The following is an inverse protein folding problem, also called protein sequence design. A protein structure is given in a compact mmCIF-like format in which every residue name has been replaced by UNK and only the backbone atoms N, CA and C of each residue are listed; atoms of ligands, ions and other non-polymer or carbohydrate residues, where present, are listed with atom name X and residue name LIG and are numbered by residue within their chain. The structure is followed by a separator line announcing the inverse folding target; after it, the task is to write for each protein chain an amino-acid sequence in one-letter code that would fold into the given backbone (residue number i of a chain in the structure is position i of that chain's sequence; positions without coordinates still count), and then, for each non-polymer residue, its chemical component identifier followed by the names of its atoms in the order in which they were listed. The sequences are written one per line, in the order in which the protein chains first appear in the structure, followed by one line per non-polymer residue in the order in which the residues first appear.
data_IF_771814442146
#
_entry.id   IF_771814442146
#
_cell.length_a   1.000
_cell.length_b   1.000
_cell.length_c   1.000
_cell.angle_alpha   90.00
_cell.angle_beta   90.00
_cell.angle_gamma   90.00
#
_symmetry.space_group_name_H-M   'P 1'
#
loop_
_entity.id
_entity.type
_entity.pdbx_description
1 polymer ?
#
# COMPACT_ATOMS: atom_id res chain seq x y z
N UNK A 1 -28.63 28.80 25.49
CA UNK A 1 -27.38 28.26 25.97
C UNK A 1 -26.86 26.46 25.41
N UNK A 2 -26.30 26.79 24.42
CA UNK A 2 -26.01 25.28 23.59
C UNK A 2 -24.74 25.44 24.26
N UNK A 3 -24.11 24.62 25.02
CA UNK A 3 -22.99 23.95 24.50
C UNK A 3 -22.03 23.05 23.68
N UNK A 4 -21.36 23.64 22.96
CA UNK A 4 -20.83 22.72 21.90
C UNK A 4 -19.74 21.72 22.27
N UNK A 5 -19.95 20.61 22.12
CA UNK A 5 -18.55 19.38 22.74
C UNK A 5 -17.90 19.46 21.14
N UNK A 6 -16.86 20.12 21.34
CA UNK A 6 -15.78 20.03 20.05
C UNK A 6 -14.81 18.76 20.37
N UNK A 7 -15.24 17.70 19.56
CA UNK A 7 -14.49 16.66 19.92
C UNK A 7 -12.93 16.70 19.34
N UNK A 8 -12.37 16.75 19.78
CA UNK A 8 -10.43 16.53 19.38
C UNK A 8 -10.55 15.35 19.49
N UNK A 9 -9.75 14.74 17.95
CA UNK A 9 -9.37 13.48 17.57
C UNK A 9 -8.02 13.31 17.55
N UNK A 10 -7.57 13.18 18.50
CA UNK A 10 -5.91 12.85 18.20
C UNK A 10 -5.61 11.43 17.89
N UNK A 11 -5.02 11.50 16.64
CA UNK A 11 -4.72 10.51 15.54
C UNK A 11 -3.29 10.05 16.44
N UNK A 12 -3.23 9.46 17.10
CA UNK A 12 -1.68 8.60 17.59
C UNK A 12 -1.22 8.13 16.34
N UNK A 13 -0.03 8.45 15.59
CA UNK A 13 0.19 7.37 15.04
C UNK A 13 1.76 6.64 15.94
N UNK A 14 1.28 5.20 16.23
CA UNK A 14 2.35 4.45 16.71
C UNK A 14 3.64 3.88 15.69
N UNK A 15 4.56 4.44 15.94
CA UNK A 15 5.78 3.70 15.13
C UNK A 15 5.73 2.13 14.95
N UNK A 16 5.90 1.41 13.96
CA UNK A 16 6.11 0.28 14.54
C UNK A 16 7.57 -0.71 14.45
N UNK A 17 7.92 -1.05 15.81
CA UNK A 17 9.45 -0.83 16.57
C UNK A 17 9.27 -2.80 16.03
N UNK A 18 10.65 -2.88 15.44
CA UNK A 18 10.51 -4.34 14.99
C UNK A 18 10.59 -5.26 16.13
N UNK A 19 9.76 -6.30 15.75
CA UNK A 19 9.82 -7.48 16.73
C UNK A 19 11.16 -8.31 15.81
N UNK A 20 12.08 -8.83 16.39
CA UNK A 20 13.01 -9.88 15.86
C UNK A 20 12.62 -10.99 16.59
N UNK A 21 13.11 -12.00 15.26
CA UNK A 21 12.90 -13.17 15.54
C UNK A 21 13.77 -13.89 16.57
N UNK A 22 13.10 -15.21 17.54
CA UNK A 22 13.85 -15.97 17.98
C UNK A 22 14.70 -16.94 17.30
N UNK A 23 15.58 -17.24 17.91
CA UNK A 23 16.55 -19.01 17.52
C UNK A 23 17.47 -18.66 16.32
N UNK A 24 18.57 -18.94 16.21
CA UNK A 24 19.61 -19.48 16.12
C UNK A 24 20.83 -19.77 16.82
N UNK A 25 21.56 -21.03 17.14
CA UNK A 25 22.35 -20.76 18.01
C UNK A 25 23.65 -20.62 17.22
N UNK A 26 24.90 -20.62 18.22
CA UNK A 26 26.22 -19.97 17.79
C UNK A 26 27.26 -20.99 16.93
N UNK A 27 27.99 -20.88 15.71
CA UNK A 27 28.82 -22.19 15.13
C UNK A 27 30.01 -21.19 15.42
N UNK A 28 30.80 -21.48 15.93
CA UNK A 28 32.22 -21.61 16.67
C UNK A 28 32.54 -20.21 15.39
N UNK A 29 33.67 -19.51 15.71
CA UNK A 29 34.88 -19.03 14.94
C UNK A 29 35.99 -20.01 14.73
N UNK A 30 36.64 -20.22 13.77
CA UNK A 30 38.72 -20.16 13.52
C UNK A 30 38.86 -18.75 13.58
N UNK A 31 39.94 -18.65 14.54
CA UNK A 31 40.94 -17.52 14.97
C UNK A 31 41.65 -18.07 13.69
N UNK A 32 41.84 -16.64 13.17
CA UNK A 32 43.67 -16.46 12.37
C UNK A 32 44.12 -14.93 12.79
N UNK A 33 45.21 -15.24 13.55
CA UNK A 33 46.19 -13.69 13.51
C UNK A 33 46.79 -14.04 12.27
N UNK A 34 47.55 -13.15 11.65
CA UNK A 34 48.10 -12.49 10.85
C UNK A 34 48.66 -10.92 11.21
N UNK A 35 49.61 -10.87 11.50
CA UNK A 35 50.30 -9.76 11.85
C UNK A 35 51.07 -9.10 10.38
N UNK A 36 50.62 -8.02 9.84
CA UNK A 36 51.38 -7.25 8.89
C UNK A 36 51.80 -6.20 9.47
N UNK A 37 53.54 -5.81 9.39
CA UNK A 37 53.91 -4.73 9.82
C UNK A 37 53.38 -3.13 8.54
N UNK A 38 53.73 -2.28 9.35
CA UNK A 38 53.80 -0.94 8.46
C UNK A 38 54.70 -0.98 8.22
N UNK A 39 55.28 -0.44 7.31
CA UNK A 39 56.64 0.22 6.74
C UNK A 39 56.44 1.91 7.27
N UNK A 40 57.37 2.51 8.07
CA UNK A 40 57.33 4.24 8.25
C UNK A 40 58.23 4.88 6.52
N UNK A 41 57.19 5.76 6.12
CA UNK A 41 56.94 6.41 4.81
C UNK A 41 57.99 7.81 5.81
N UNK A 42 59.38 8.22 4.72
CA UNK A 42 59.40 9.51 4.93
C UNK A 42 58.90 11.03 4.33
N UNK A 43 59.33 12.10 5.36
CA UNK A 43 58.85 13.08 4.68
C UNK A 43 59.27 13.81 3.45
N UNK A 44 58.43 13.57 2.22
CA UNK A 44 58.61 14.40 0.64
C UNK A 44 57.95 15.75 1.48
N UNK A 45 59.15 16.87 0.90
CA UNK A 45 58.62 18.06 0.82
C UNK A 45 58.67 18.19 -0.61
N UNK A 46 57.20 18.30 -0.62
CA UNK A 46 56.57 18.76 -2.15
C UNK A 46 55.70 19.71 -2.27
N UNK A 47 55.78 21.02 -3.30
CA UNK A 47 55.60 22.11 -3.45
C UNK A 47 53.84 22.22 -3.30
N UNK A 48 53.51 23.12 -2.63
CA UNK A 48 51.99 23.52 -2.42
C UNK A 48 51.35 23.21 -3.69
N UNK A 49 50.41 22.62 -4.37
CA UNK A 49 49.71 22.73 -5.38
C UNK A 49 48.31 23.41 -4.63
N UNK A 50 48.64 24.51 -5.54
CA UNK A 50 47.11 25.45 -5.27
C UNK A 50 45.82 24.30 -5.20
N UNK A 51 45.01 24.34 -4.13
CA UNK A 51 43.64 23.89 -4.03
C UNK A 51 42.70 24.32 -5.23
N UNK A 52 42.44 23.29 -5.84
CA UNK A 52 40.96 23.73 -7.02
C UNK A 52 39.92 23.92 -6.02
N UNK A 53 40.03 25.28 -5.37
CA UNK A 53 38.65 25.39 -4.28
C UNK A 53 37.25 25.78 -5.70
N UNK A 54 36.59 24.90 -5.11
CA UNK A 54 34.86 24.87 -5.23
C UNK A 54 34.45 24.33 -6.70
N UNK A 55 34.67 23.17 -6.56
CA UNK A 55 33.59 22.34 -6.95
C UNK A 55 32.69 22.16 -6.02
N UNK A 56 31.94 23.10 -5.57
CA UNK A 56 30.77 22.73 -4.55
C UNK A 56 29.94 21.19 -5.42
N UNK A 57 30.03 20.64 -4.61
CA UNK A 57 29.22 19.09 -4.98
C UNK A 57 27.90 19.29 -4.61
N UNK A 58 27.20 19.46 -6.24
CA UNK A 58 25.81 19.49 -6.18
C UNK A 58 25.33 18.26 -5.09
N UNK A 59 24.24 19.31 -4.21
CA UNK A 59 23.31 18.21 -3.86
C UNK A 59 23.21 17.05 -4.22
N UNK A 60 23.14 15.90 -4.11
CA UNK A 60 22.51 14.18 -3.98
C UNK A 60 21.00 14.50 -4.38
N UNK A 61 20.25 14.97 -3.34
CA UNK A 61 18.62 14.98 -3.19
C UNK A 61 17.95 16.47 -3.94
N UNK A 62 17.20 15.78 -4.88
CA UNK A 62 15.88 15.97 -5.60
C UNK A 62 15.44 17.79 -5.18
N UNK A 63 14.98 17.56 -3.82
CA UNK A 63 14.63 19.23 -3.70
C UNK A 63 15.48 19.81 -3.51
N UNK A 64 16.79 20.03 -3.95
CA UNK A 64 17.70 20.82 -3.54
C UNK A 64 17.42 21.26 -5.12
N UNK A 65 17.36 20.73 -6.11
CA UNK A 65 16.99 21.37 -7.40
C UNK A 65 16.03 21.83 -7.82
N UNK A 66 14.91 21.67 -7.10
CA UNK A 66 13.80 22.47 -7.45
C UNK A 66 13.65 23.93 -6.99
N UNK A 67 13.12 24.80 -7.73
CA UNK A 67 13.08 26.01 -7.47
C UNK A 67 12.38 26.93 -6.13
N UNK A 68 12.22 25.77 -5.62
CA UNK A 68 11.55 26.54 -4.16
C UNK A 68 12.09 25.53 -2.99
N UNK A 69 11.90 26.05 -1.55
CA UNK A 69 12.27 25.29 -0.62
C UNK A 69 10.89 24.91 0.22
N UNK A 70 11.00 23.82 1.17
CA UNK A 70 9.70 23.28 2.16
C UNK A 70 8.97 24.22 2.61
N UNK A 71 9.94 24.77 3.00
CA UNK A 71 9.28 26.08 4.29
C UNK A 71 7.83 27.09 3.01
N UNK A 72 8.44 26.99 1.93
CA UNK A 72 7.94 28.10 1.20
C UNK A 72 6.63 27.53 0.46
N UNK A 73 6.24 26.44 0.53
CA UNK A 73 4.94 25.06 0.13
C UNK A 73 3.75 25.91 0.88
N UNK A 74 2.81 26.09 0.46
CA UNK A 74 1.60 26.44 1.54
C UNK A 74 0.32 25.39 0.98
N UNK A 75 0.25 25.07 0.04
CA UNK A 75 -0.36 23.51 -0.47
C UNK A 75 -0.07 22.57 -1.77
N UNK A 76 -0.49 21.74 -1.76
CA UNK A 76 -0.05 20.84 -2.58
C UNK A 76 -1.30 20.16 -2.97
N UNK A 77 -1.47 20.09 -4.29
CA UNK A 77 -2.67 19.37 -5.20
C UNK A 77 -2.46 18.55 -6.16
N UNK A 78 -2.98 17.36 -6.50
CA UNK A 78 -2.52 16.46 -7.44
C UNK A 78 -3.33 16.33 -8.19
N UNK A 79 -3.34 16.35 -9.57
CA UNK A 79 -4.67 16.04 -10.57
C UNK A 79 -3.80 14.75 -11.91
N UNK A 80 -4.60 14.48 -12.26
CA UNK A 80 -4.29 13.51 -13.76
C UNK A 80 -4.94 11.64 -12.94
N UNK A 81 -4.63 10.61 -13.90
CA UNK A 81 -5.13 9.32 -13.58
C UNK A 81 -6.33 8.88 -12.87
N UNK A 82 -7.14 9.47 -12.22
CA UNK A 82 -8.33 9.52 -11.46
C UNK A 82 -7.93 10.22 -10.38
N UNK A 83 -6.75 11.13 -10.22
CA UNK A 83 -6.41 11.80 -9.13
C UNK A 83 -6.82 13.27 -9.14
N UNK A 84 -7.89 14.22 -8.49
CA UNK A 84 -7.98 15.35 -8.46
C UNK A 84 -8.70 15.87 -7.09
N UNK A 85 -7.38 15.92 -6.29
CA UNK A 85 -7.42 16.55 -5.15
C UNK A 85 -6.48 17.53 -4.23
N UNK A 86 -6.84 18.16 -3.31
CA UNK A 86 -5.96 18.59 -2.49
C UNK A 86 -5.33 17.20 -1.50
N UNK A 87 -4.02 17.17 -1.20
CA UNK A 87 -3.33 16.82 0.26
C UNK A 87 -3.55 17.46 0.87
N UNK A 88 -3.97 17.10 1.98
CA UNK A 88 -4.12 17.33 3.31
C UNK A 88 -3.13 17.98 4.20
N UNK A 89 -2.91 19.23 4.45
CA UNK A 89 -1.88 19.65 5.17
C UNK A 89 -1.49 19.24 6.39
N UNK A 90 -1.72 18.18 6.79
CA UNK A 90 -1.09 17.17 7.77
C UNK A 90 -0.40 15.89 7.43
N UNK A 91 -0.39 15.67 5.72
CA UNK A 91 0.12 15.25 5.01
C UNK A 91 1.28 15.23 4.05
N UNK A 92 0.88 16.81 3.61
CA UNK A 92 1.60 17.06 2.92
C UNK A 92 3.71 16.76 3.27
N UNK A 93 4.46 16.80 4.34
CA UNK A 93 5.13 16.41 4.32
C UNK A 93 5.78 15.35 4.66
N UNK A 94 4.75 14.29 4.15
CA UNK A 94 5.14 13.10 3.37
C UNK A 94 5.74 13.56 1.61
N UNK A 95 5.30 14.09 1.15
CA UNK A 95 5.75 14.65 -0.26
C UNK A 95 7.32 15.11 -0.12
N UNK A 96 7.09 16.47 0.64
CA UNK A 96 8.35 16.92 1.11
C UNK A 96 9.42 16.19 1.31
N UNK A 97 9.71 15.73 2.63
CA UNK A 97 10.07 14.61 2.62
C UNK A 97 11.02 13.43 1.82
N UNK A 98 10.02 13.16 1.22
CA UNK A 98 10.24 12.14 -0.50
C UNK A 98 11.69 13.10 -1.18
N UNK A 99 10.46 14.05 -1.44
CA UNK A 99 11.76 14.54 -2.00
C UNK A 99 13.15 15.30 -1.78
N UNK A 100 13.16 15.39 -0.42
CA UNK A 100 14.37 15.39 0.27
C UNK A 100 15.59 14.78 0.10
N UNK A 101 15.00 13.73 0.78
CA UNK A 101 15.40 11.85 0.69
C UNK A 101 15.55 11.51 -0.55
N UNK A 102 14.87 11.75 -1.53
CA UNK A 102 15.01 11.03 -2.80
C UNK A 102 16.56 11.80 -4.18
N UNK A 103 17.31 10.50 -3.97
CA UNK A 103 18.74 10.54 -4.35
C UNK A 103 18.66 10.38 -5.93
N UNK A 104 19.41 11.69 -6.46
CA UNK A 104 19.57 11.98 -8.15
C UNK A 104 20.62 11.19 -8.50
N UNK A 105 21.01 10.79 -7.90
CA UNK A 105 21.98 8.96 -8.23
C UNK A 105 21.72 7.92 -8.41
N UNK A 106 20.50 8.15 -8.33
CA UNK A 106 19.55 6.98 -8.14
C UNK A 106 18.35 6.56 -9.60
N UNK A 107 18.90 7.43 -10.56
CA UNK A 107 17.66 7.30 -11.68
C UNK A 107 17.16 5.83 -11.96
N UNK A 108 16.02 5.38 -12.22
CA UNK A 108 15.58 4.44 -12.99
C UNK A 108 16.20 4.26 -14.27
N UNK A 109 17.16 3.29 -13.85
CA UNK A 109 17.57 2.69 -15.22
C UNK A 109 16.98 2.35 -16.72
N UNK A 110 15.67 1.84 -16.11
CA UNK A 110 14.93 1.55 -17.26
C UNK A 110 13.55 1.93 -17.32
N UNK A 111 13.14 2.99 -16.96
CA UNK A 111 11.29 3.01 -17.00
C UNK A 111 10.37 2.71 -17.77
N UNK A 112 9.01 2.53 -17.26
CA UNK A 112 8.46 1.86 -17.83
C UNK A 112 7.93 2.42 -18.93
N UNK A 113 7.73 1.55 -20.13
CA UNK A 113 7.25 2.70 -21.63
C UNK A 113 6.01 3.65 -21.44
N UNK A 114 6.33 4.72 -21.80
CA UNK A 114 4.93 5.65 -22.02
C UNK A 114 3.43 5.46 -21.87
N UNK A 115 3.23 4.53 -22.63
CA UNK A 115 1.98 4.14 -22.98
C UNK A 115 1.53 3.49 -21.67
N UNK A 116 2.36 2.98 -21.08
CA UNK A 116 2.44 2.60 -19.83
C UNK A 116 2.04 3.26 -17.98
N UNK A 117 2.35 4.31 -18.10
CA UNK A 117 2.60 5.42 -17.45
C UNK A 117 0.94 5.40 -16.78
N UNK A 118 1.17 6.05 -15.80
CA UNK A 118 -0.39 6.69 -14.99
C UNK A 118 0.49 7.93 -14.27
N UNK A 119 0.87 9.16 -15.09
CA UNK A 119 1.49 10.38 -14.15
C UNK A 119 0.38 11.22 -13.56
N UNK A 120 0.82 11.58 -12.45
CA UNK A 120 0.41 12.76 -11.77
C UNK A 120 0.84 14.20 -11.45
N UNK A 121 0.16 15.08 -11.94
CA UNK A 121 0.58 16.15 -11.51
C UNK A 121 0.90 16.87 -10.43
N UNK A 122 1.74 16.74 -9.75
CA UNK A 122 1.68 17.41 -8.21
C UNK A 122 2.05 18.52 -8.88
N UNK A 123 0.61 19.64 -7.98
CA UNK A 123 1.25 21.09 -8.56
C UNK A 123 1.65 21.90 -6.77
N UNK A 124 2.55 22.34 -6.64
CA UNK A 124 3.12 23.03 -5.47
C UNK A 124 2.90 24.61 -5.47
N UNK A 125 2.06 24.78 -4.42
CA UNK A 125 1.57 26.36 -4.71
C UNK A 125 2.76 27.18 -3.42
N UNK A 126 3.26 27.85 -4.23
CA UNK A 126 4.08 29.03 -3.66
C UNK A 126 3.30 29.98 -3.45
N UNK A 127 3.73 31.39 -2.54
CA UNK A 127 3.26 32.20 -2.27
C UNK A 127 2.81 33.15 -3.59
N UNK A 128 3.40 33.39 -5.09
CA UNK A 128 3.33 34.41 -5.83
C UNK A 128 3.25 33.28 -7.37
N UNK A 129 3.44 32.52 -6.89
CA UNK A 129 4.11 31.26 -8.30
C UNK A 129 3.24 29.91 -8.02
N UNK A 130 3.85 29.09 -8.83
CA UNK A 130 3.27 27.33 -8.70
C UNK A 130 4.25 26.78 -9.07
N UNK A 131 4.69 25.64 -8.85
CA UNK A 131 5.79 24.84 -9.34
C UNK A 131 4.64 23.82 -9.71
N UNK A 132 5.00 22.94 -10.98
CA UNK A 132 4.52 21.67 -11.17
C UNK A 132 5.34 20.41 -11.41
N UNK A 133 5.34 19.42 -10.27
CA UNK A 133 6.47 18.31 -10.43
C UNK A 133 5.43 16.59 -11.16
N UNK A 134 5.84 16.52 -12.27
CA UNK A 134 5.32 14.79 -12.60
C UNK A 134 5.51 13.40 -11.39
N UNK A 135 4.44 13.03 -10.86
CA UNK A 135 4.80 11.92 -10.27
C UNK A 135 4.37 10.55 -11.14
N UNK A 136 4.71 9.14 -11.47
CA UNK A 136 4.67 8.33 -11.75
C UNK A 136 3.86 7.20 -10.81
N UNK A 137 2.50 7.13 -10.95
CA UNK A 137 2.01 6.15 -10.20
C UNK A 137 2.73 4.80 -10.41
N UNK A 138 2.93 4.20 -11.59
CA UNK A 138 3.20 2.64 -11.83
C UNK A 138 4.66 2.27 -11.54
N UNK A 139 5.70 3.67 -11.63
CA UNK A 139 7.22 2.88 -10.96
C UNK A 139 7.53 3.82 -9.52
N UNK A 140 6.20 4.21 -8.71
CA UNK A 140 6.31 5.18 -7.96
C UNK A 140 7.84 6.19 -7.95
N UNK A 141 7.45 7.19 -8.73
CA UNK A 141 8.80 7.59 -9.04
C UNK A 141 8.50 9.42 -9.69
N UNK A 142 9.52 10.35 -8.87
CA UNK A 142 9.07 11.55 -9.27
C UNK A 142 9.83 11.56 -10.64
N UNK A 143 9.40 12.79 -11.96
CA UNK A 143 10.07 12.29 -13.39
C UNK A 143 10.76 14.05 -12.92
N UNK A 144 11.82 14.10 -13.08
CA UNK A 144 12.97 15.53 -13.20
C UNK A 144 13.66 15.13 -14.15
N UNK A 145 13.74 16.38 -15.06
CA UNK A 145 14.42 16.80 -16.43
C UNK A 145 14.26 15.58 -17.42
N UNK A 146 13.14 14.76 -17.27
CA UNK A 146 13.21 13.84 -18.18
C UNK A 146 13.88 12.26 -17.38
N UNK A 147 14.25 12.34 -16.21
CA UNK A 147 14.50 10.95 -15.64
C UNK A 147 13.67 11.23 -14.71
N UNK A 148 13.55 9.37 -14.04
CA UNK A 148 12.78 9.19 -12.83
C UNK A 148 13.46 8.55 -12.01
N UNK A 149 13.02 9.12 -10.98
CA UNK A 149 13.91 9.21 -9.30
C UNK A 149 12.80 8.08 -8.46
N UNK A 150 13.02 6.86 -7.79
CA UNK A 150 12.52 6.62 -6.95
C UNK A 150 12.02 7.59 -6.09
N UNK A 151 10.35 7.42 -5.32
CA UNK A 151 9.93 8.30 -4.21
C UNK A 151 10.11 6.71 -2.88
N UNK A 152 9.26 7.54 -2.03
CA UNK A 152 9.70 6.97 -0.46
C UNK A 152 8.17 6.30 -0.92
N UNK A 153 8.39 4.71 -0.39
CA UNK A 153 6.90 4.04 -0.55
C UNK A 153 5.79 4.96 0.30
N UNK A 154 5.90 5.61 1.06
CA UNK A 154 4.44 6.58 1.84
C UNK A 154 4.01 7.48 0.67
N UNK A 155 4.59 7.97 -0.30
CA UNK A 155 4.29 9.01 -1.41
C UNK A 155 3.23 7.98 -2.24
N UNK A 156 3.27 6.51 -2.84
CA UNK A 156 2.52 5.33 -3.43
C UNK A 156 1.39 5.08 -2.62
N UNK A 157 1.54 5.16 -0.94
CA UNK A 157 0.49 5.08 0.03
C UNK A 157 -0.43 6.31 0.05
N UNK A 158 -0.13 7.29 0.27
CA UNK A 158 -0.74 8.71 -0.12
C UNK A 158 -1.28 8.90 -1.44
N UNK A 159 -0.72 8.80 -2.51
CA UNK A 159 -1.61 8.36 -3.68
C UNK A 159 -2.57 7.76 -3.42
N UNK A 160 -2.42 6.54 -3.47
CA UNK A 160 -3.59 5.61 -3.30
C UNK A 160 -4.44 6.01 -2.16
N UNK A 161 -4.47 6.59 -1.05
CA UNK A 161 -5.35 7.22 -0.17
C UNK A 161 -6.15 7.98 -0.83
N UNK A 162 -5.42 8.90 -2.17
CA UNK A 162 -6.41 9.83 -3.10
C UNK A 162 -7.39 8.93 -3.90
N UNK A 163 -7.07 7.80 -4.48
CA UNK A 163 -7.74 6.74 -5.07
C UNK A 163 -8.85 6.42 -4.43
N UNK A 164 -8.52 6.31 -3.38
CA UNK A 164 -9.94 5.94 -2.67
C UNK A 164 -11.11 6.62 -3.04
N UNK A 165 -11.55 7.26 -3.61
CA UNK A 165 -12.62 7.66 -4.21
C UNK A 165 -13.80 6.95 -4.87
N UNK A 166 -13.15 5.40 -5.16
CA UNK A 166 -13.97 4.72 -5.55
C UNK A 166 -14.73 4.23 -4.15
N UNK A 167 -16.03 4.20 -4.50
CA UNK A 167 -16.71 4.12 -3.04
C UNK A 167 -16.87 2.42 -2.77
N UNK A 168 -16.36 1.06 -3.94
CA UNK A 168 -16.34 0.05 -3.22
C UNK A 168 -14.85 0.18 -2.78
N UNK A 169 -13.45 0.43 -3.26
CA UNK A 169 -12.48 0.69 -2.57
C UNK A 169 -12.20 1.05 -1.31
N UNK A 170 -13.02 2.30 -0.82
CA UNK A 170 -13.34 3.01 0.51
C UNK A 170 -14.04 2.22 1.04
N UNK A 171 -14.96 1.74 0.57
CA UNK A 171 -15.80 1.18 1.59
C UNK A 171 -15.44 -0.25 2.32
N UNK A 172 -14.71 -1.06 1.01
CA UNK A 172 -13.67 -2.25 1.49
C UNK A 172 -12.83 -2.23 2.82
N UNK A 173 -11.69 -0.94 2.08
CA UNK A 173 -10.98 -0.21 3.06
C UNK A 173 -11.13 -0.14 4.43
N UNK A 174 -12.36 0.79 4.60
CA UNK A 174 -13.15 1.00 6.39
C UNK A 174 -13.26 -0.02 6.60
N UNK A 175 -14.15 -0.82 6.15
CA UNK A 175 -14.16 -2.63 7.13
C UNK A 175 -12.99 -3.29 7.30
N UNK A 176 -11.94 -3.18 6.35
CA UNK A 176 -10.90 -3.91 6.67
C UNK A 176 -10.21 -3.32 7.96
N UNK A 177 -10.21 -1.97 8.04
CA UNK A 177 -9.50 -1.59 9.36
C UNK A 177 -10.56 -1.46 10.37
N UNK A 178 -11.30 -1.12 9.88
CA UNK A 178 -12.21 -1.72 11.52
C UNK A 178 -12.20 -3.11 11.94
N UNK A 179 -12.38 -4.21 11.45
CA UNK A 179 -11.92 -5.79 11.15
C UNK A 179 -10.46 -5.69 11.85
N UNK A 180 -9.62 -5.08 11.49
CA UNK A 180 -8.27 -4.92 12.41
C UNK A 180 -7.97 -4.29 13.74
N UNK A 181 -8.72 -3.04 14.12
CA UNK A 181 -8.85 -2.72 15.51
C UNK A 181 -9.59 -3.40 16.31
N UNK A 182 -10.62 -4.22 15.97
CA UNK A 182 -11.46 -5.09 16.34
C UNK A 182 -10.86 -6.59 16.98
N UNK A 183 -9.92 -7.08 15.68
CA UNK A 183 -9.29 -8.23 16.08
C UNK A 183 -8.37 -8.06 17.13
N UNK A 184 -7.10 -6.62 17.39
CA UNK A 184 -6.48 -6.42 18.32
C UNK A 184 -7.17 -6.57 19.58
N UNK A 185 -8.51 -7.10 19.63
CA UNK A 185 -9.17 -7.05 21.17
C UNK A 185 -9.58 -8.26 21.10
N UNK A 186 -9.55 -8.83 20.07
CA UNK A 186 -10.80 -10.53 20.02
C UNK A 186 -9.46 -11.26 20.12
N UNK A 187 -10.21 -12.35 21.32
CA UNK A 187 -9.79 -13.60 20.96
C UNK A 187 -9.69 -14.04 20.16
N UNK A 188 -8.68 -15.58 19.53
CA UNK A 188 -9.14 -16.17 18.26
C UNK A 188 -9.30 -17.61 18.90
N UNK A 189 -9.99 -18.00 18.41
CA UNK A 189 -10.59 -19.48 18.50
C UNK A 189 -10.51 -19.99 16.95
N UNK A 190 -10.41 -21.92 17.27
CA UNK A 190 -9.21 -22.21 16.31
C UNK A 190 -10.50 -23.36 16.22
N UNK A 191 -11.78 -23.53 15.16
CA UNK A 191 -12.42 -24.25 15.01
C UNK A 191 -11.87 -24.98 13.46
N UNK A 192 -12.95 -26.43 13.36
CA UNK A 192 -12.55 -27.04 12.07
C UNK A 192 -12.13 -25.94 10.80
N UNK A 193 -11.60 -25.93 10.20
CA UNK A 193 -11.25 -25.72 8.67
C UNK A 193 -12.62 -26.16 7.96
N UNK A 194 -13.67 -25.09 7.31
CA UNK A 194 -14.42 -25.12 6.17
C UNK A 194 -13.74 -26.47 4.83
N UNK A 195 -14.92 -27.32 4.54
CA UNK A 195 -14.79 -28.08 3.68
C UNK A 195 -14.21 -26.93 2.49
N UNK A 196 -13.21 -27.10 0.85
CA UNK A 196 -13.41 -26.38 0.29
C UNK A 196 -14.34 -26.56 -1.16
N UNK A 197 -14.98 -27.27 -0.70
CA UNK A 197 -16.14 -27.22 -1.77
C UNK A 197 -16.83 -26.11 -0.78
N UNK A 198 -17.55 -26.16 0.12
CA UNK A 198 -18.18 -24.72 1.03
C UNK A 198 -17.97 -23.52 0.89
N UNK A 199 -16.61 -23.23 0.39
CA UNK A 199 -15.81 -22.11 0.70
C UNK A 199 -15.87 -21.31 -1.06
N UNK A 200 -16.26 -22.39 -2.12
CA UNK A 200 -16.45 -21.78 -3.53
C UNK A 200 -17.60 -20.78 -3.91
N UNK A 201 -16.96 -19.76 -4.47
CA UNK A 201 -18.01 -18.69 -5.18
C UNK A 201 -18.69 -19.19 -6.38
N UNK A 202 -19.67 -19.13 -6.74
CA UNK A 202 -20.31 -19.72 -8.21
C UNK A 202 -19.09 -21.13 -8.58
N UNK A 203 -19.15 -21.80 -7.60
CA UNK A 203 -18.53 -23.40 -8.20
C UNK A 203 -16.93 -22.73 -8.41
N UNK A 204 -16.31 -21.66 -7.88
CA UNK A 204 -14.84 -21.58 -8.18
C UNK A 204 -14.30 -21.51 -7.11
N UNK A 205 -13.35 -22.20 -6.60
CA UNK A 205 -12.41 -21.62 -5.21
C UNK A 205 -11.13 -20.53 -5.90
N UNK A 206 -10.70 -20.40 -4.63
CA UNK A 206 -9.19 -18.71 -5.30
C UNK A 206 -8.87 -19.09 -6.44
N UNK A 207 -8.43 -20.13 -6.50
CA UNK A 207 -7.45 -20.45 -7.65
C UNK A 207 -8.19 -20.54 -9.38
N UNK A 208 -9.52 -21.25 -9.19
CA UNK A 208 -10.10 -21.10 -10.35
C UNK A 208 -10.93 -19.21 -10.81
N UNK A 209 -11.22 -18.57 -9.34
CA UNK A 209 -10.80 -17.38 -9.66
C UNK A 209 -10.13 -16.38 -10.11
N UNK A 210 -8.79 -16.65 -9.53
CA UNK A 210 -7.13 -16.24 -10.58
C UNK A 210 -7.52 -16.36 -11.80
N UNK A 211 -7.79 -17.50 -12.40
CA UNK A 211 -7.57 -18.01 -13.79
C UNK A 211 -8.76 -17.46 -14.29
N UNK A 212 -10.18 -17.11 -13.59
CA UNK A 212 -10.87 -16.68 -14.78
C UNK A 212 -10.45 -15.27 -14.36
N UNK A 213 -9.88 -14.28 -13.27
CA UNK A 213 -9.75 -12.88 -13.64
C UNK A 213 -8.49 -12.57 -14.66
N UNK A 214 -7.44 -13.79 -15.07
CA UNK A 214 -6.39 -13.59 -15.67
C UNK A 214 -6.83 -13.61 -17.13
N UNK A 215 -8.42 -14.36 -17.27
CA UNK A 215 -8.80 -14.07 -18.74
C UNK A 215 -9.77 -12.88 -19.18
N UNK A 216 -9.86 -12.43 -18.24
CA UNK A 216 -10.98 -11.14 -17.98
C UNK A 216 -10.41 -10.01 -19.69
N UNK A 217 -11.62 -10.07 -20.22
CA UNK A 217 -11.15 -8.90 -21.33
C UNK A 217 -11.63 -7.48 -21.12
N UNK A 218 -11.13 -6.88 -21.31
CA UNK A 218 -11.55 -5.07 -21.15
C UNK A 218 -12.41 -4.93 -21.15
N UNK A 219 -13.26 -5.21 -21.69
CA UNK A 219 -14.93 -4.84 -21.66
C UNK A 219 -15.66 -5.03 -20.61
N UNK A 220 -15.25 -5.97 -20.20
CA UNK A 220 -15.42 -6.66 -18.93
C UNK A 220 -15.00 -5.96 -17.34
N UNK A 221 -13.78 -4.81 -17.68
CA UNK A 221 -13.39 -3.92 -16.44
C UNK A 221 -14.20 -3.03 -16.93
N UNK A 222 -14.76 -2.32 -15.31
CA UNK A 222 -15.54 -1.02 -14.80
C UNK A 222 -14.38 -0.31 -14.74
N UNK A 223 -12.78 -0.18 -13.92
CA UNK A 223 -11.79 0.63 -13.55
C UNK A 223 -10.72 -0.54 -13.45
N UNK A 224 -9.71 -0.23 -13.71
CA UNK A 224 -8.29 -0.23 -13.12
C UNK A 224 -7.11 0.39 -12.61
N UNK A 225 -6.81 0.13 -10.76
CA UNK A 225 -6.27 0.90 -10.69
C UNK A 225 -4.85 0.11 -9.72
N UNK A 226 -3.76 0.81 -10.03
CA UNK A 226 -2.49 0.79 -8.85
C UNK A 226 -3.22 0.72 -7.62
N UNK A 227 -2.70 -0.24 -6.86
CA UNK A 227 -2.54 -0.21 -5.41
C UNK A 227 -1.49 -0.68 -4.80
N UNK A 228 -1.31 -0.20 -3.61
CA UNK A 228 0.20 -0.94 -3.21
C UNK A 228 -0.28 -1.69 -2.00
N UNK A 229 0.34 -3.16 -2.11
CA UNK A 229 0.07 -3.97 -1.23
C UNK A 229 1.45 -4.53 -0.05
N UNK A 230 0.87 -4.23 0.69
CA UNK A 230 1.41 -4.03 1.90
C UNK A 230 2.17 -5.35 2.55
N UNK A 231 1.45 -6.12 1.82
CA UNK A 231 1.88 -8.00 2.15
C UNK A 231 3.25 -8.07 1.67
N UNK A 232 3.10 -7.41 0.43
CA UNK A 232 4.27 -7.57 -0.72
C UNK A 232 5.19 -6.48 -1.11
N UNK A 233 5.36 -5.13 -0.42
CA UNK A 233 5.71 -4.28 -0.12
C UNK A 233 5.67 -3.57 -1.92
N UNK A 234 4.86 -4.61 -2.90
CA UNK A 234 4.69 -4.07 -4.21
C UNK A 234 3.19 -3.34 -4.37
N UNK A 235 3.29 -2.94 -5.76
CA UNK A 235 2.66 -1.86 -6.74
C UNK A 235 1.71 -2.99 -7.50
N UNK A 236 0.94 -3.35 -7.24
CA UNK A 236 -0.59 -4.10 -7.84
C UNK A 236 -1.21 -3.53 -8.36
N UNK A 237 -2.35 -4.41 -9.57
CA UNK A 237 -3.75 -3.50 -9.96
C UNK A 237 -5.04 -4.28 -8.98
N UNK A 238 -5.63 -3.17 -8.89
CA UNK A 238 -7.07 -3.48 -8.34
C UNK A 238 -8.14 -3.46 -9.50
N UNK A 239 -8.76 -4.13 -9.72
CA UNK A 239 -9.77 -4.46 -10.92
C UNK A 239 -11.22 -4.95 -10.79
N UNK A 240 -12.13 -3.61 -10.84
CA UNK A 240 -13.71 -3.84 -10.67
C UNK A 240 -14.07 -3.94 -12.14
N UNK A 241 -14.79 -5.67 -12.09
CA UNK A 241 -15.65 -6.05 -12.83
C UNK A 241 -17.01 -5.72 -13.09
N UNK A 242 -17.62 -5.73 -14.01
CA UNK A 242 -18.91 -5.40 -14.35
C UNK A 242 -20.16 -5.94 -13.76
N UNK A 243 -19.56 -7.62 -12.69
CA UNK A 243 -20.66 -8.12 -12.63
C UNK A 243 -19.89 -8.14 -11.25
N UNK A 244 -19.27 -7.18 -10.98
CA UNK A 244 -19.37 -6.43 -9.37
C UNK A 244 -17.93 -7.36 -7.92
N UNK A 245 -16.96 -8.04 -8.89
CA UNK A 245 -16.28 -8.66 -8.62
C UNK A 245 -14.70 -7.90 -8.75
N UNK A 246 -14.73 -7.82 -7.28
CA UNK A 246 -13.15 -6.66 -6.92
C UNK A 246 -12.04 -7.65 -6.65
N UNK A 247 -11.00 -7.26 -8.00
CA UNK A 247 -9.77 -8.42 -7.81
C UNK A 247 -8.56 -7.00 -6.99
N UNK A 248 -8.08 -7.85 -6.39
CA UNK A 248 -6.79 -7.43 -5.61
C UNK A 248 -5.87 -8.59 -5.65
N UNK A 249 -4.32 -8.05 -5.09
CA UNK A 249 -3.45 -8.97 -4.79
C UNK A 249 -4.14 -10.09 -3.68
N UNK A 250 -3.98 -11.11 -3.53
CA UNK A 250 -4.42 -11.91 -2.73
C UNK A 250 -5.60 -12.36 -2.35
N UNK A 251 -6.52 -11.32 -2.92
CA UNK A 251 -8.32 -11.34 -2.69
C UNK A 251 -9.23 -10.76 -3.61
N UNK A 252 -10.20 -11.65 -3.66
CA UNK A 252 -11.39 -11.92 -4.34
C UNK A 252 -12.47 -11.35 -3.83
N UNK A 253 -12.90 -10.15 -3.77
CA UNK A 253 -14.50 -9.46 -3.43
C UNK A 253 -15.24 -9.51 -4.14
N UNK A 254 -16.51 -10.05 -3.65
CA UNK A 254 -17.72 -10.20 -4.25
C UNK A 254 -18.97 -9.17 -3.35
N UNK A 255 -19.14 -8.05 -4.20
CA UNK A 255 -19.83 -6.98 -4.28
C UNK A 255 -21.29 -6.76 -4.42
N UNK A 256 -21.78 -7.56 -5.16
CA UNK A 256 -23.14 -8.04 -5.71
C UNK A 256 -24.14 -9.66 -5.03
N UNK A 257 -25.44 -9.26 -4.71
CA UNK A 257 -25.63 -10.55 -4.11
C UNK A 257 -25.89 -11.50 -5.36
N UNK A 258 -25.71 -11.35 -6.91
CA UNK A 258 -25.47 -12.70 -7.64
C UNK A 258 -24.55 -13.62 -7.57
N UNK A 259 -23.43 -13.29 -6.67
CA UNK A 259 -22.60 -14.15 -6.86
C UNK A 259 -22.85 -14.35 -4.86
N UNK A 260 -22.96 -16.10 -5.45
CA UNK A 260 -23.00 -16.71 -3.73
C UNK A 260 -21.79 -18.10 -3.72
N UNK A 261 -21.80 -18.43 -2.33
CA UNK A 261 -20.86 -19.44 -2.24
C UNK A 261 -21.88 -20.88 -2.36
N UNK A 262 -21.14 -21.98 -2.59
CA UNK A 262 -21.84 -22.97 -2.35
C UNK A 262 -23.03 -24.08 -1.51
N UNK A 263 -23.08 -23.05 0.10
CA UNK A 263 -23.53 -22.66 1.10
C UNK A 263 -25.15 -21.82 0.57
N UNK A 264 -24.99 -21.09 -0.07
CA UNK A 264 -25.82 -19.77 -1.07
C UNK A 264 -25.66 -19.04 0.53
N UNK A 265 -24.34 -18.43 0.78
CA UNK A 265 -24.61 -17.27 1.79
C UNK A 265 -24.02 -15.95 0.52
N UNK A 266 -24.40 -14.89 0.84
CA UNK A 266 -24.02 -13.76 -0.73
C UNK A 266 -24.56 -12.04 0.36
N UNK A 267 -23.93 -11.69 -0.62
CA UNK A 267 -24.45 -9.96 -0.06
C UNK A 267 -25.91 -9.91 0.44
N UNK A 268 -26.54 -9.29 1.63
CA UNK A 268 -27.26 -8.35 1.97
C UNK A 268 -28.09 -9.73 3.23
N UNK A 269 -27.64 -11.26 3.12
CA UNK A 269 -28.24 -11.91 4.04
C UNK A 269 -28.27 -11.70 5.34
N UNK A 270 -28.38 -11.89 6.40
CA UNK A 270 -28.05 -11.51 7.91
C UNK A 270 -27.26 -12.38 8.42
N UNK A 271 -26.50 -12.25 9.74
CA UNK A 271 -25.66 -12.99 10.86
C UNK A 271 -25.87 -14.15 10.94
N UNK A 272 -27.24 -14.43 11.28
CA UNK A 272 -28.07 -15.49 11.84
C UNK A 272 -27.79 -16.90 10.82
N UNK A 273 -28.46 -15.96 9.41
CA UNK A 273 -28.01 -17.44 8.21
C UNK A 273 -26.63 -17.24 7.95
N UNK A 274 -26.02 -16.67 8.33
CA UNK A 274 -24.70 -17.20 7.47
C UNK A 274 -24.36 -18.36 8.10
N UNK A 275 -24.43 -17.85 9.66
CA UNK A 275 -24.05 -18.57 10.98
C UNK A 275 -24.90 -20.40 10.94
N UNK A 276 -25.99 -19.84 10.20
CA UNK A 276 -27.09 -21.44 10.08
C UNK A 276 -26.21 -22.40 8.84
N UNK A 277 -25.65 -21.59 8.02
CA UNK A 277 -24.97 -22.05 6.36
C UNK A 277 -24.12 -22.63 6.29
N UNK A 278 -22.90 -21.82 7.58
CA UNK A 278 -21.13 -21.79 7.49
C UNK A 278 -20.82 -22.52 8.83
N UNK A 279 -21.64 -22.59 9.62
CA UNK A 279 -21.32 -23.10 11.16
C UNK A 279 -20.45 -22.25 11.75
N UNK A 280 -19.49 -22.06 12.81
CA UNK A 280 -18.82 -21.10 13.87
C UNK A 280 -17.57 -20.94 12.96
N UNK A 281 -17.00 -19.94 13.43
CA UNK A 281 -16.00 -19.32 12.28
C UNK A 281 -14.66 -19.21 13.54
N UNK A 282 -13.70 -19.02 12.65
CA UNK A 282 -12.32 -19.18 13.25
C UNK A 282 -12.43 -17.71 14.24
N UNK A 283 -12.84 -16.89 13.44
CA UNK A 283 -12.60 -15.10 13.88
C UNK A 283 -14.37 -14.48 14.16
N UNK A 284 -13.98 -14.52 14.85
CA UNK A 284 -15.60 -13.82 15.19
C UNK A 284 -15.21 -12.01 15.56
N UNK A 285 -15.64 -11.39 14.42
CA UNK A 285 -15.92 -9.86 14.91
C UNK A 285 -17.02 -9.43 14.44
N UNK A 286 -17.08 -7.87 14.91
CA UNK A 286 -18.77 -7.53 14.74
C UNK A 286 -18.80 -6.94 13.44
N UNK A 287 -17.72 -6.58 12.82
CA UNK A 287 -17.62 -6.51 10.95
C UNK A 287 -17.34 -7.32 10.35
N UNK A 288 -16.46 -8.54 10.47
CA UNK A 288 -16.00 -9.67 9.88
C UNK A 288 -15.57 -11.00 10.68
N UNK A 289 -16.32 -12.34 10.13
CA UNK A 289 -16.10 -13.50 9.73
C UNK A 289 -15.62 -14.07 9.21
N UNK A 290 -14.44 -14.74 9.92
CA UNK A 290 -13.26 -15.48 8.93
C UNK A 290 -13.32 -16.92 9.48
N UNK A 291 -13.35 -17.55 8.20
CA UNK A 291 -13.41 -18.85 8.13
C UNK A 291 -12.04 -19.58 7.48
N UNK A 292 -11.36 -20.37 8.40
CA UNK A 292 -10.24 -21.28 7.44
C UNK A 292 -10.48 -22.17 6.30
N UNK A 293 -10.35 -22.13 5.61
CA UNK A 293 -10.62 -23.18 4.13
C UNK A 293 -9.32 -23.82 3.96
N UNK A 294 -9.28 -25.36 4.09
CA UNK A 294 -8.20 -26.35 4.22
C UNK A 294 -6.91 -25.33 5.11
N UNK A 295 -5.91 -25.72 4.23
CA UNK A 295 -4.47 -25.10 5.17
C UNK A 295 -4.07 -23.59 5.24
N UNK A 296 -4.64 -23.31 3.92
CA UNK A 296 -3.88 -21.81 3.02
C UNK A 296 -4.93 -20.59 2.51
N UNK A 297 -6.37 -21.07 2.49
CA UNK A 297 -6.98 -20.51 2.27
C UNK A 297 -8.01 -19.50 3.37
N UNK A 298 -8.63 -18.35 3.25
CA UNK A 298 -9.67 -17.97 4.40
C UNK A 298 -11.08 -17.70 2.83
N UNK A 299 -12.42 -17.86 3.71
CA UNK A 299 -12.89 -17.03 3.61
C UNK A 299 -13.79 -16.03 4.16
N UNK A 300 -13.86 -15.04 4.15
CA UNK A 300 -14.30 -13.82 4.98
C UNK A 300 -15.37 -13.15 4.59
N UNK A 301 -16.56 -12.98 5.56
CA UNK A 301 -17.52 -12.13 5.42
C UNK A 301 -17.40 -11.27 5.94
N UNK A 302 -17.71 -9.93 5.07
CA UNK A 302 -17.92 -8.30 6.03
C UNK A 302 -19.30 -8.17 6.10
N UNK A 303 -19.32 -7.17 6.89
CA UNK A 303 -20.44 -7.21 7.51
C UNK A 303 -20.66 -5.70 7.65
N UNK A 304 -22.11 -4.78 7.22
CA UNK A 304 -22.62 -3.59 7.79
C UNK A 304 -24.12 -3.74 8.29
N UNK A 305 -23.94 -3.30 9.05
CA UNK A 305 -25.25 -3.27 10.40
C UNK A 305 -25.71 -4.39 10.21
N UNK A 306 -25.15 -5.59 10.46
CA UNK A 306 -25.74 -6.92 10.94
C UNK A 306 -26.27 -7.78 9.29
N UNK A 307 -26.09 -7.10 8.46
CA UNK A 307 -25.94 -7.56 6.66
C UNK A 307 -24.88 -7.67 6.44
N UNK A 308 -24.22 -9.13 5.45
CA UNK A 308 -22.87 -9.25 4.78
C UNK A 308 -22.72 -8.41 3.29
N UNK A 309 -21.94 -7.14 3.38
CA UNK A 309 -21.13 -6.52 2.60
C UNK A 309 -21.02 -6.90 1.28
N UNK A 310 -19.92 -7.87 2.04
CA UNK A 310 -18.68 -8.42 0.94
C UNK A 310 -18.51 -9.72 1.62
N UNK A 311 -18.39 -10.64 0.43
CA UNK A 311 -17.61 -11.89 0.38
C UNK A 311 -16.20 -11.83 0.04
N UNK A 312 -15.33 -12.77 0.62
CA UNK A 312 -14.11 -12.57 0.11
C UNK A 312 -13.01 -13.96 0.26
N UNK A 313 -12.63 -14.16 -0.45
CA UNK A 313 -11.79 -15.02 -0.78
C UNK A 313 -10.35 -14.37 -0.97
N UNK A 314 -9.15 -15.50 0.08
CA UNK A 314 -8.13 -14.48 0.33
C UNK A 314 -7.10 -15.83 0.38
N UNK A 315 -5.98 -15.82 0.32
CA UNK A 315 -4.52 -16.62 0.27
C UNK A 315 -4.51 -15.34 1.44
N UNK A 316 -3.89 -15.94 2.60
CA UNK A 316 -3.33 -15.03 3.96
C UNK A 316 -1.54 -15.52 3.40
N UNK A 317 -0.90 -14.08 3.68
CA UNK A 317 0.63 -14.25 3.52
C UNK A 317 2.00 -15.18 4.02
#
# INVERSE_FOLDING_TARGET
MLAGLTMIIVVLVAGWIFYGRPGDAPSEEPSMNAAVQSPAAEPGDGPAGEGNLDQAEESPYLLDHLPFKEEEVQAITGGGNGIDADIPAERQFVLLQSLRYTDMKSALAAPIPAASRKPVVLQFQLADTRYELTYDLTDNAFEYQGQYYYADDQVLLLMQGLFREQEELASLDALLEQARVEQEQAGTVDPDPLDAETAQVDGLDFEGWEQRLAKAQPEEIVWAKPYYDDGTGQVREARLLKDGVLALNRKIVFTRPEHQSADGVKTGIGTDEVLAKLGPQALKLVSCWSYKVGDYFRFHVYFTNGKVQYMVLSQPL
#
